data_IF_596023069700
#
_entry.id   IF_596023069700
#
_cell.length_a   1.000
_cell.length_b   1.000
_cell.length_c   1.000
_cell.angle_alpha   90.00
_cell.angle_beta   90.00
_cell.angle_gamma   90.00
#
_symmetry.space_group_name_H-M   'P 1'
#
loop_
_entity.id
_entity.type
_entity.pdbx_description
1 polymer ?
#
# COMPACT_ATOMS: atom_id res chain seq x y z
N UNK A 1 -10.88 8.59 -1.60
CA UNK A 1 -12.00 7.95 -0.65
C UNK A 1 -11.40 6.50 -1.19
N UNK A 2 -10.65 5.93 0.23
CA UNK A 2 -10.39 3.94 0.04
C UNK A 2 -11.86 3.51 0.54
N UNK A 3 -11.83 2.05 0.04
CA UNK A 3 -12.65 1.34 0.80
C UNK A 3 -11.87 0.67 2.16
N UNK A 4 -12.39 -0.45 2.97
CA UNK A 4 -11.84 -0.99 4.12
C UNK A 4 -12.81 0.22 5.41
N UNK A 5 -13.66 0.56 5.23
CA UNK A 5 -14.72 1.05 6.12
C UNK A 5 -16.06 0.42 6.07
N UNK A 6 -16.31 -1.06 6.31
CA UNK A 6 -17.94 -1.12 6.48
C UNK A 6 -18.48 -0.65 7.06
N UNK A 7 -18.07 -0.14 8.07
CA UNK A 7 -18.76 0.30 9.65
C UNK A 7 -19.47 1.69 9.00
N UNK A 8 -19.00 1.98 8.30
CA UNK A 8 -19.13 3.85 7.78
C UNK A 8 -20.64 3.64 7.09
N UNK A 9 -20.73 2.51 6.05
CA UNK A 9 -21.61 2.01 5.33
C UNK A 9 -22.71 1.41 6.23
N UNK A 10 -22.77 0.47 6.96
CA UNK A 10 -23.82 0.29 7.90
C UNK A 10 -24.49 1.16 8.74
N UNK A 11 -23.83 2.20 9.24
CA UNK A 11 -24.42 2.84 10.15
C UNK A 11 -25.28 3.93 8.83
N UNK A 12 -25.00 4.66 7.67
CA UNK A 12 -25.26 4.85 6.83
C UNK A 12 -26.43 4.63 6.25
N UNK A 13 -26.85 3.55 6.51
CA UNK A 13 -27.81 2.36 5.86
C UNK A 13 -29.23 2.59 7.18
N UNK A 14 -28.60 2.31 8.23
CA UNK A 14 -29.32 2.74 9.37
C UNK A 14 -29.30 1.00 9.60
N UNK A 15 -28.60 0.39 9.37
CA UNK A 15 -28.23 -0.91 9.71
C UNK A 15 -27.50 -1.28 10.97
N UNK A 16 -27.39 -2.61 11.67
CA UNK A 16 -27.09 -3.18 12.78
C UNK A 16 -25.25 -3.39 12.42
N UNK A 17 -24.57 -2.91 13.60
CA UNK A 17 -23.21 -3.00 13.48
C UNK A 17 -22.42 -4.93 13.56
N UNK A 18 -23.67 -5.32 14.24
CA UNK A 18 -23.14 -6.67 14.86
C UNK A 18 -23.85 -7.54 13.12
N UNK A 19 -24.46 -6.86 11.89
CA UNK A 19 -24.54 -7.78 10.90
C UNK A 19 -22.94 -8.31 10.25
N UNK A 20 -23.37 -9.65 9.57
CA UNK A 20 -21.95 -10.03 9.43
C UNK A 20 -21.55 -9.01 7.67
N UNK A 21 -20.59 -9.04 7.68
CA UNK A 21 -19.96 -7.96 6.50
C UNK A 21 -18.97 -8.38 5.68
N UNK A 22 -19.23 -9.13 4.19
CA UNK A 22 -18.61 -9.46 3.26
C UNK A 22 -17.62 -8.12 2.81
N UNK A 23 -16.66 -7.72 2.98
CA UNK A 23 -16.08 -6.29 2.55
C UNK A 23 -15.26 -6.76 1.16
N UNK A 24 -16.02 -6.19 -0.08
CA UNK A 24 -15.69 -6.37 -1.33
C UNK A 24 -14.47 -4.66 -1.80
N UNK A 25 -14.51 -3.73 -0.65
CA UNK A 25 -14.18 -2.55 -0.99
C UNK A 25 -12.40 -2.57 -0.79
N UNK A 26 -12.30 -4.01 -0.23
CA UNK A 26 -10.62 -3.78 -0.18
C UNK A 26 -9.98 -5.45 -0.45
N UNK A 27 -8.40 -5.08 -1.35
CA UNK A 27 -8.06 -6.03 -1.91
C UNK A 27 -7.43 -6.73 -0.70
N UNK A 28 -7.90 -7.44 -0.40
CA UNK A 28 -6.95 -8.13 1.09
C UNK A 28 -6.74 -10.04 0.47
N UNK A 29 -6.03 -11.01 1.37
CA UNK A 29 -5.78 -11.73 1.01
C UNK A 29 -7.30 -12.82 1.67
N UNK A 30 -7.94 -13.33 1.33
CA UNK A 30 -9.15 -13.95 1.78
C UNK A 30 -8.71 -15.11 3.01
N UNK A 31 -7.86 -15.75 2.68
CA UNK A 31 -7.25 -16.81 3.33
C UNK A 31 -6.55 -16.06 4.79
N UNK A 32 -6.52 -15.12 5.13
CA UNK A 32 -6.46 -14.33 6.47
C UNK A 32 -4.74 -14.14 6.29
N UNK A 33 -3.96 -13.99 7.42
CA UNK A 33 -2.79 -13.81 7.73
C UNK A 33 -1.80 -15.06 7.55
N UNK A 34 -0.66 -15.32 7.03
CA UNK A 34 0.26 -16.94 6.77
C UNK A 34 0.22 -16.94 8.36
N UNK A 35 0.16 -18.18 8.30
CA UNK A 35 -0.26 -19.04 9.91
C UNK A 35 1.28 -19.20 10.66
N UNK A 36 2.25 -18.88 10.47
CA UNK A 36 3.38 -18.73 11.06
C UNK A 36 3.43 -17.47 12.06
N UNK A 37 2.56 -16.42 11.24
CA UNK A 37 2.48 -15.07 12.27
C UNK A 37 1.88 -15.83 13.69
N UNK A 38 0.26 -16.39 13.36
CA UNK A 38 -0.41 -16.92 14.50
C UNK A 38 0.73 -17.40 15.78
N UNK A 39 1.28 -18.55 14.65
CA UNK A 39 2.89 -19.60 15.75
C UNK A 39 3.23 -18.70 16.19
N UNK A 40 3.87 -17.48 16.30
CA UNK A 40 5.29 -16.72 16.34
C UNK A 40 4.79 -15.71 17.13
N UNK A 41 4.01 -15.16 17.24
CA UNK A 41 3.20 -13.93 17.23
C UNK A 41 3.33 -13.60 18.97
N UNK A 42 3.70 -14.53 19.95
CA UNK A 42 3.58 -14.52 21.38
C UNK A 42 5.38 -14.38 21.45
N UNK A 43 6.47 -14.51 20.77
CA UNK A 43 7.65 -14.43 21.22
C UNK A 43 7.78 -13.09 19.75
N UNK A 44 7.27 -12.90 19.24
CA UNK A 44 7.53 -11.48 18.33
C UNK A 44 7.20 -10.40 19.49
N UNK A 45 6.06 -10.71 20.44
CA UNK A 45 5.22 -9.61 21.42
C UNK A 45 6.18 -9.05 22.06
N UNK A 46 7.15 -9.86 22.56
CA UNK A 46 8.64 -9.67 23.38
C UNK A 46 9.33 -8.18 22.74
N UNK A 47 9.24 -8.30 21.48
CA UNK A 47 10.23 -7.19 20.87
C UNK A 47 9.64 -6.36 20.04
N UNK A 48 8.48 -5.62 20.53
CA UNK A 48 7.87 -4.29 20.45
C UNK A 48 8.04 -3.48 21.91
N UNK A 49 8.65 -4.04 22.95
CA UNK A 49 9.05 -3.24 23.98
C UNK A 49 10.58 -2.37 24.00
N UNK A 50 11.04 -2.99 22.47
CA UNK A 50 12.16 -2.15 21.86
C UNK A 50 12.17 -1.37 20.78
N UNK A 51 12.48 -0.26 20.55
CA UNK A 51 12.53 0.30 19.22
C UNK A 51 13.44 -0.43 18.44
N UNK A 52 12.56 -0.19 16.74
CA UNK A 52 13.49 -0.85 15.75
C UNK A 52 14.85 -0.75 15.28
N UNK A 53 15.41 -1.66 15.09
CA UNK A 53 16.50 -0.99 14.44
C UNK A 53 16.74 0.08 13.39
N UNK A 54 17.84 1.31 13.74
CA UNK A 54 17.29 2.67 13.23
C UNK A 54 17.40 2.27 11.13
N UNK A 55 18.23 1.08 10.68
CA UNK A 55 18.52 0.91 9.57
C UNK A 55 17.54 -0.06 8.91
N UNK A 56 16.54 -0.44 9.22
CA UNK A 56 15.44 -1.51 9.04
C UNK A 56 16.26 -3.19 8.60
N UNK A 57 17.41 -3.24 8.73
CA UNK A 57 18.23 -3.70 8.29
C UNK A 57 17.85 -5.68 7.47
N UNK A 58 17.14 -6.00 8.38
CA UNK A 58 17.08 -7.74 8.04
C UNK A 58 15.97 -7.55 6.85
N UNK A 59 15.20 -6.45 6.47
CA UNK A 59 14.30 -6.54 5.80
C UNK A 59 15.02 -6.03 4.41
N UNK A 60 15.71 -5.20 4.54
CA UNK A 60 16.50 -4.92 3.21
C UNK A 60 17.66 -6.16 2.72
N UNK A 61 18.19 -6.38 3.29
CA UNK A 61 18.96 -7.60 3.14
C UNK A 61 17.84 -8.28 2.81
N UNK A 62 16.83 -9.19 3.26
CA UNK A 62 15.77 -9.79 3.20
C UNK A 62 15.93 -10.24 1.36
N UNK A 63 15.29 -8.98 1.04
CA UNK A 63 14.98 -8.91 -0.31
C UNK A 63 15.83 -8.50 -1.16
N UNK A 64 16.94 -8.28 -0.71
CA UNK A 64 18.49 -7.84 -1.57
C UNK A 64 18.26 -9.43 -2.35
N UNK A 65 18.90 -10.55 -0.92
CA UNK A 65 19.21 -11.90 -1.29
C UNK A 65 18.26 -12.39 -2.43
N UNK A 66 16.69 -12.29 -1.51
CA UNK A 66 15.89 -13.17 -2.12
C UNK A 66 15.76 -12.44 -3.75
N UNK A 67 15.86 -11.58 -4.30
CA UNK A 67 15.47 -10.83 -5.63
C UNK A 67 17.01 -10.50 -5.93
N UNK A 68 18.00 -10.74 -6.03
CA UNK A 68 19.47 -10.59 -6.13
C UNK A 68 19.14 -9.07 -7.11
N UNK A 69 19.30 -8.16 -6.08
CA UNK A 69 19.20 -6.65 -5.79
C UNK A 69 20.28 -6.11 -5.48
N UNK A 70 20.86 -4.93 -6.10
CA UNK A 70 22.60 -4.25 -5.49
C UNK A 70 22.37 -3.92 -4.11
N UNK A 71 23.26 -3.15 -3.55
CA UNK A 71 23.60 -2.88 -1.95
C UNK A 71 22.89 -1.51 -2.63
N UNK A 72 22.34 -1.10 -0.85
CA UNK A 72 21.23 0.09 -1.36
C UNK A 72 20.08 0.14 -2.63
N UNK A 73 19.73 -0.89 -3.00
CA UNK A 73 18.53 -0.53 -4.04
C UNK A 73 17.08 -1.07 -3.36
N UNK A 74 17.08 -0.98 -1.94
CA UNK A 74 15.91 -1.38 -0.91
C UNK A 74 15.43 -0.56 0.13
N UNK A 75 14.32 0.17 0.31
CA UNK A 75 14.31 0.78 1.83
C UNK A 75 12.86 0.41 2.20
N UNK A 76 12.55 -0.18 3.90
CA UNK A 76 11.59 -0.34 4.26
C UNK A 76 10.76 1.34 4.76
N UNK A 77 9.56 0.46 4.14
CA UNK A 77 8.86 1.78 4.56
C UNK A 77 7.15 1.24 5.60
N UNK A 78 6.72 2.26 6.05
CA UNK A 78 5.65 1.79 7.17
C UNK A 78 4.28 1.83 6.27
N UNK A 79 4.48 0.68 5.19
CA UNK A 79 3.66 0.70 4.05
C UNK A 79 4.13 1.18 2.64
N UNK A 80 3.44 0.75 1.33
CA UNK A 80 3.58 1.42 0.26
C UNK A 80 3.25 3.13 -0.10
N UNK A 81 1.89 3.51 0.69
CA UNK A 81 1.62 4.81 0.99
C UNK A 81 2.68 5.46 1.67
N UNK A 82 3.27 5.55 2.73
CA UNK A 82 4.12 6.16 2.88
C UNK A 82 5.34 6.44 1.61
N UNK A 83 6.18 5.35 1.04
CA UNK A 83 6.72 5.39 -0.12
C UNK A 83 6.75 6.08 -1.20
N UNK A 84 5.24 6.03 -1.70
CA UNK A 84 4.67 6.71 -2.63
C UNK A 84 4.50 8.29 -2.44
N UNK A 85 4.72 8.71 -1.20
CA UNK A 85 4.80 9.88 -0.93
C UNK A 85 6.16 10.43 -0.59
N UNK A 86 7.02 9.29 -0.26
CA UNK A 86 8.46 9.97 -0.15
C UNK A 86 8.69 10.22 -1.83
N UNK A 87 8.87 9.16 -2.31
CA UNK A 87 9.36 9.34 -3.84
C UNK A 87 9.20 10.63 -4.77
N UNK A 88 8.40 11.47 -4.79
CA UNK A 88 8.28 12.84 -5.20
C UNK A 88 9.50 13.67 -4.84
N UNK A 89 9.22 13.53 -3.03
CA UNK A 89 10.33 14.38 -3.00
C UNK A 89 11.58 14.46 -2.63
N UNK A 90 11.68 13.19 -2.95
CA UNK A 90 13.21 12.98 -3.01
C UNK A 90 13.41 13.52 -4.52
N UNK A 91 12.96 12.24 -5.77
CA UNK A 91 13.81 12.65 -6.88
C UNK A 91 13.39 14.06 -7.84
N UNK A 92 13.16 15.19 -6.70
CA UNK A 92 13.23 16.51 -7.44
C UNK A 92 12.67 16.56 -8.80
N UNK A 93 11.88 16.28 -9.16
CA UNK A 93 11.14 16.00 -10.72
C UNK A 93 10.13 17.72 -10.71
N UNK A 94 10.24 17.91 -11.57
CA UNK A 94 8.94 19.14 -12.23
C UNK A 94 7.64 18.78 -12.78
N UNK A 95 7.44 17.52 -13.31
CA UNK A 95 6.35 16.96 -13.48
C UNK A 95 6.12 15.91 -14.01
N UNK A 96 5.12 15.09 -13.50
CA UNK A 96 4.80 13.58 -13.54
C UNK A 96 3.24 13.25 -14.23
N UNK A 97 3.79 12.23 -15.08
CA UNK A 97 2.67 11.90 -15.67
C UNK A 97 1.42 11.00 -14.93
N UNK A 98 0.51 10.82 -14.94
CA UNK A 98 -0.17 10.17 -14.30
C UNK A 98 -1.36 9.50 -15.40
N UNK A 99 -1.79 7.92 -15.40
CA UNK A 99 -2.44 7.63 -15.71
C UNK A 99 -3.57 8.00 -15.10
N UNK A 100 -4.75 8.01 -15.97
CA UNK A 100 -6.26 8.08 -15.00
C UNK A 100 -7.57 6.60 -15.93
N UNK A 101 -7.77 5.93 -15.11
CA UNK A 101 -8.03 6.38 -13.74
C UNK A 101 -6.90 5.19 -13.12
N UNK A 102 -5.84 5.69 -12.29
CA UNK A 102 -5.39 5.07 -11.51
C UNK A 102 -5.39 5.21 -9.34
N UNK A 103 -4.63 4.58 -9.06
CA UNK A 103 -5.01 4.92 -7.57
C UNK A 103 -4.40 6.71 -6.95
N UNK A 104 -5.73 6.98 -6.22
CA UNK A 104 -5.47 8.26 -6.03
C UNK A 104 -4.42 8.94 -5.68
N UNK A 105 -3.27 8.40 -4.98
CA UNK A 105 -2.22 9.00 -4.11
C UNK A 105 -1.41 9.48 -5.11
N UNK A 106 -1.12 9.12 -6.27
CA UNK A 106 0.04 9.09 -7.22
C UNK A 106 -0.53 10.16 -7.52
N UNK A 107 -1.27 11.25 -7.93
CA UNK A 107 -1.66 12.29 -8.10
C UNK A 107 -0.86 12.97 -6.72
N UNK A 108 -1.88 12.53 -5.74
CA UNK A 108 -1.89 13.68 -4.38
C UNK A 108 -0.63 13.56 -3.74
N UNK A 109 0.30 12.50 -4.06
CA UNK A 109 1.75 12.98 -3.48
C UNK A 109 2.69 14.01 -4.70
N UNK A 110 2.32 13.47 -5.49
CA UNK A 110 2.91 14.74 -6.17
C UNK A 110 2.51 15.90 -6.51
N UNK A 111 1.08 16.26 -6.39
CA UNK A 111 0.78 17.62 -6.14
C UNK A 111 1.13 18.49 -4.66
N UNK A 112 1.26 17.50 -3.31
CA UNK A 112 1.54 17.75 -2.01
C UNK A 112 3.42 18.43 -2.09
N UNK A 113 3.75 17.78 -3.14
CA UNK A 113 5.33 17.79 -3.22
C UNK A 113 5.74 19.06 -4.22
N UNK A 114 4.55 19.49 -4.93
CA UNK A 114 4.97 20.43 -5.81
C UNK A 114 4.94 20.33 -7.19
N UNK A 115 4.58 19.11 -7.52
CA UNK A 115 5.47 18.97 -8.74
C UNK A 115 4.06 19.08 -10.11
N UNK A 116 3.72 19.37 -11.17
CA UNK A 116 3.10 19.80 -11.87
C UNK A 116 2.63 18.32 -12.13
N UNK A 117 1.20 17.70 -12.28
CA UNK A 117 0.65 16.60 -12.83
C UNK A 117 -0.05 16.76 -14.10
N UNK A 118 0.84 16.18 -15.28
CA UNK A 118 -0.25 15.92 -16.24
C UNK A 118 -0.97 14.34 -16.66
N UNK A 119 -1.92 14.42 -17.02
CA UNK A 119 -2.89 13.40 -16.38
C UNK A 119 -2.93 12.58 -17.96
N UNK A 120 -2.50 11.22 -18.34
CA UNK A 120 -2.99 10.73 -19.46
C UNK A 120 -4.43 9.65 -19.31
N UNK A 121 -5.51 9.73 -19.65
CA UNK A 121 -6.52 9.07 -19.99
C UNK A 121 -6.61 8.00 -20.39
N UNK A 122 -6.94 6.27 -19.87
CA UNK A 122 -6.38 5.40 -20.28
C UNK A 122 -7.50 5.30 -21.38
N UNK A 123 -7.22 4.92 -22.83
CA UNK A 123 -8.35 4.43 -24.18
C UNK A 123 -8.97 3.28 -23.93
N UNK A 124 -10.11 3.14 -23.80
CA UNK A 124 -10.83 1.89 -24.08
C UNK A 124 -10.70 0.95 -24.84
N UNK A 125 -9.95 0.68 -24.85
CA UNK A 125 -9.71 -0.88 -25.82
C UNK A 125 -10.22 -2.02 -25.14
N UNK A 126 -11.04 -2.21 -25.87
CA UNK A 126 -11.88 -3.33 -25.73
C UNK A 126 -11.68 -4.57 -26.15
N UNK A 127 -10.50 -4.89 -25.15
CA UNK A 127 -10.01 -6.79 -25.05
C UNK A 127 -10.44 -7.18 -23.51
N UNK A 128 -11.70 -7.07 -23.17
CA UNK A 128 -11.87 -8.10 -22.29
C UNK A 128 -12.15 -9.32 -23.16
N UNK A 129 -11.57 -10.19 -23.05
CA UNK A 129 -11.65 -11.81 -23.18
C UNK A 129 -10.48 -12.34 -22.39
N UNK A 130 -11.30 -12.78 -21.16
CA UNK A 130 -10.39 -13.90 -20.32
C UNK A 130 -11.43 -14.92 -20.95
N UNK A 131 -11.18 -15.72 -21.42
CA UNK A 131 -11.55 -17.38 -21.86
C UNK A 131 -11.54 -17.59 -20.89
#
# INVERSE_FOLDING_TARGET
MHGGNPDDAIKRYGLDLSLPVIDFSVNINPLGPPEIIRRQWADWFGCLSSYPSQNGGCLENFYQRRFDLPENSAIGGNGSIELIYLAPRALKVKKALIFTPSFHDYRRSCETAGIEVITLPLVKNHRKTIN
#
